data_IF_304735288592
#
_entry.id   IF_304735288592
#
_cell.length_a   1.000
_cell.length_b   1.000
_cell.length_c   1.000
_cell.angle_alpha   90.00
_cell.angle_beta   90.00
_cell.angle_gamma   90.00
#
_symmetry.space_group_name_H-M   'P 1'
#
loop_
_entity.id
_entity.type
_entity.pdbx_description
1 polymer ?
#
# COMPACT_ATOMS: atom_id res chain seq x y z
N UNK A 1 2.80 6.15 -0.11
CA UNK A 1 2.44 7.23 -0.57
C UNK A 1 2.83 8.33 -0.41
N UNK A 2 2.48 9.94 -1.01
CA UNK A 2 3.24 11.26 -0.79
C UNK A 2 2.58 11.50 -0.10
N UNK A 3 2.97 12.90 0.83
CA UNK A 3 2.42 13.21 1.52
C UNK A 3 1.88 14.63 0.81
N UNK A 4 1.01 15.02 0.58
CA UNK A 4 0.18 16.57 -1.02
C UNK A 4 0.04 15.62 -1.70
N UNK A 5 0.14 14.14 -2.01
CA UNK A 5 -0.30 13.50 -2.85
C UNK A 5 -1.67 13.19 -2.88
N UNK A 6 -2.95 12.88 -3.87
CA UNK A 6 -4.09 12.40 -3.83
C UNK A 6 -4.14 11.09 -3.56
N UNK A 7 -5.07 10.36 -3.73
CA UNK A 7 -5.42 9.20 -3.49
C UNK A 7 -5.63 8.76 -5.05
N UNK A 8 -6.14 10.19 -6.03
CA UNK A 8 -6.71 10.10 -7.48
C UNK A 8 -5.09 10.01 -8.08
N UNK A 9 -4.28 11.08 -8.08
CA UNK A 9 -2.86 10.90 -8.31
C UNK A 9 -2.40 9.67 -7.98
N UNK A 10 -2.28 9.30 -7.08
CA UNK A 10 -1.45 7.85 -6.41
C UNK A 10 -1.82 6.68 -6.86
N UNK A 11 -3.30 5.84 -7.33
CA UNK A 11 -3.55 5.05 -7.81
C UNK A 11 -3.03 4.54 -8.88
N UNK A 12 -3.32 5.05 -9.79
CA UNK A 12 -2.63 5.30 -10.91
C UNK A 12 -1.09 4.93 -11.37
N UNK A 13 -0.42 5.97 -10.60
CA UNK A 13 0.79 5.71 -10.32
C UNK A 13 1.32 4.64 -9.66
N UNK A 14 0.84 3.58 -8.84
CA UNK A 14 1.12 2.84 -7.83
C UNK A 14 0.92 1.39 -8.36
N UNK A 15 -0.42 1.58 -9.39
CA UNK A 15 -0.98 -0.04 -10.46
C UNK A 15 -0.11 0.09 -11.55
N UNK A 16 0.11 0.97 -12.38
CA UNK A 16 1.21 0.45 -13.50
C UNK A 16 2.74 0.84 -12.83
N UNK A 17 3.24 1.33 -11.86
CA UNK A 17 4.59 1.09 -11.05
C UNK A 17 4.51 -0.32 -10.33
N UNK A 18 3.70 -1.00 -10.21
CA UNK A 18 3.65 -2.30 -9.41
C UNK A 18 3.24 -3.38 -10.27
N UNK A 19 2.84 -2.93 -11.38
CA UNK A 19 2.95 -4.11 -12.79
C UNK A 19 4.56 -4.12 -13.07
N UNK A 20 4.98 -2.69 -13.36
CA UNK A 20 6.56 -2.94 -13.76
C UNK A 20 7.34 -3.45 -12.90
N UNK A 21 7.15 -3.18 -11.68
CA UNK A 21 8.20 -3.68 -10.81
C UNK A 21 7.78 -5.17 -10.54
N UNK A 22 6.55 -5.60 -10.22
CA UNK A 22 6.67 -6.96 -10.40
C UNK A 22 7.77 -7.80 -11.82
N UNK A 23 7.35 -7.65 -12.78
CA UNK A 23 7.79 -7.57 -13.87
C UNK A 23 8.97 -7.58 -14.02
N UNK A 24 9.96 -6.42 -13.76
CA UNK A 24 11.73 -6.29 -13.21
C UNK A 24 12.17 -7.13 -12.37
N UNK A 25 11.47 -7.06 -11.25
CA UNK A 25 11.88 -7.89 -9.90
C UNK A 25 11.87 -9.80 -10.47
N UNK A 26 10.95 -10.41 -11.02
CA UNK A 26 10.39 -11.50 -11.29
C UNK A 26 11.68 -11.62 -12.87
N UNK A 27 11.88 -11.10 -14.01
CA UNK A 27 12.84 -11.14 -14.53
C UNK A 27 14.17 -10.92 -14.07
N UNK A 28 14.55 -10.49 -13.61
CA UNK A 28 15.90 -10.69 -12.55
C UNK A 28 15.95 -11.81 -11.79
N UNK A 29 15.15 -12.10 -10.61
CA UNK A 29 15.07 -13.62 -10.49
C UNK A 29 15.36 -14.59 -11.37
N UNK A 30 14.73 -14.73 -12.45
CA UNK A 30 14.81 -15.62 -13.37
C UNK A 30 16.08 -15.64 -14.21
N UNK A 31 16.49 -14.40 -14.02
CA UNK A 31 18.27 -14.34 -14.96
C UNK A 31 19.35 -14.90 -14.00
N UNK A 32 18.63 -14.48 -12.71
CA UNK A 32 19.99 -15.31 -11.78
C UNK A 32 20.13 -16.52 -11.89
N UNK A 33 19.26 -16.91 -12.06
CA UNK A 33 18.59 -18.55 -12.14
C UNK A 33 19.01 -19.31 -13.79
N UNK A 34 19.86 -18.30 -14.75
CA UNK A 34 19.64 -18.86 -16.03
C UNK A 34 18.83 -19.34 -16.71
N UNK A 35 17.57 -18.52 -16.48
CA UNK A 35 16.20 -19.12 -17.50
C UNK A 35 15.80 -17.79 -18.25
N UNK A 36 14.72 -18.34 -18.69
CA UNK A 36 14.75 -17.44 -19.52
C UNK A 36 12.80 -17.26 -19.16
N UNK A 37 12.59 -15.28 -19.11
CA UNK A 37 11.54 -14.67 -18.61
C UNK A 37 10.40 -15.12 -19.34
N UNK A 38 10.06 -15.09 -20.38
CA UNK A 38 8.68 -16.28 -20.64
C UNK A 38 9.21 -17.44 -20.39
N UNK A 39 8.97 -18.10 -19.74
CA UNK A 39 8.62 -19.18 -19.49
C UNK A 39 7.57 -19.81 -18.44
N UNK A 40 7.05 -21.09 -17.85
CA UNK A 40 6.66 -21.62 -17.20
C UNK A 40 6.62 -20.96 -16.47
N UNK A 41 7.69 -20.84 -15.83
CA UNK A 41 8.93 -20.62 -14.30
C UNK A 41 8.60 -19.03 -13.71
N UNK A 42 8.30 -18.34 -14.61
CA UNK A 42 7.67 -16.96 -14.65
C UNK A 42 5.95 -16.79 -13.54
N UNK A 43 6.53 -16.43 -12.43
CA UNK A 43 5.40 -16.65 -11.19
C UNK A 43 4.21 -15.37 -12.06
N UNK A 44 4.47 -14.19 -12.09
CA UNK A 44 3.48 -13.49 -12.97
C UNK A 44 2.80 -13.96 -14.19
N UNK A 45 3.39 -14.41 -14.72
CA UNK A 45 2.59 -15.12 -16.37
C UNK A 45 1.71 -16.42 -15.55
N UNK A 46 2.06 -17.01 -14.43
CA UNK A 46 1.54 -18.12 -14.31
C UNK A 46 0.02 -17.29 -13.43
N UNK A 47 0.61 -16.33 -12.88
CA UNK A 47 -0.50 -15.26 -11.95
C UNK A 47 -1.76 -14.94 -13.02
N UNK A 48 -1.76 -14.11 -14.20
CA UNK A 48 -2.08 -13.90 -15.07
C UNK A 48 -2.78 -15.00 -15.82
N UNK A 49 -1.95 -16.29 -16.25
CA UNK A 49 -2.86 -17.41 -16.80
C UNK A 49 -3.91 -18.01 -15.64
N UNK A 50 -3.71 -18.22 -14.51
CA UNK A 50 -4.88 -18.87 -13.55
C UNK A 50 -5.56 -18.08 -12.94
N UNK A 51 -5.55 -16.36 -13.71
CA UNK A 51 -6.83 -15.37 -13.59
C UNK A 51 -7.43 -15.72 -15.11
N UNK A 52 -7.07 -15.96 -16.00
CA UNK A 52 -7.83 -16.13 -17.50
C UNK A 52 -8.41 -17.39 -16.61
N UNK A 53 -7.77 -18.40 -17.00
CA UNK A 53 -8.76 -19.71 -16.92
C UNK A 53 -9.71 -19.55 -15.90
N UNK A 54 -9.40 -18.96 -14.47
CA UNK A 54 -10.90 -18.87 -14.07
C UNK A 54 -12.12 -18.07 -14.27
N UNK A 55 -11.52 -16.71 -14.74
CA UNK A 55 -12.77 -16.37 -15.45
C UNK A 55 -13.45 -17.22 -16.69
N UNK A 56 -12.85 -17.35 -17.46
CA UNK A 56 -13.23 -18.22 -18.68
C UNK A 56 -14.17 -19.36 -18.14
N UNK A 57 -13.66 -20.51 -16.97
CA UNK A 57 -14.09 -21.17 -15.96
C UNK A 57 -15.37 -20.90 -15.79
N UNK A 58 -15.47 -19.54 -15.38
CA UNK A 58 -17.02 -19.03 -14.29
C UNK A 58 -17.53 -18.18 -15.09
N UNK A 59 -17.33 -17.74 -16.86
CA UNK A 59 -17.84 -17.33 -17.62
C UNK A 59 -18.48 -17.98 -18.63
N UNK A 60 -18.17 -19.28 -19.01
CA UNK A 60 -18.32 -21.28 -18.95
C UNK A 60 -19.82 -21.55 -18.12
N UNK A 61 -19.86 -21.37 -17.68
CA UNK A 61 -20.26 -21.88 -16.13
C UNK A 61 -21.64 -20.82 -15.61
N UNK A 62 -21.58 -19.36 -15.85
CA UNK A 62 -22.79 -18.75 -15.66
C UNK A 62 -23.22 -17.85 -16.80
N UNK A 63 -22.47 -17.91 -18.20
CA UNK A 63 -22.95 -17.45 -19.28
C UNK A 63 -22.10 -15.95 -18.87
N UNK A 64 -21.92 -15.76 -20.43
CA UNK A 64 -21.06 -13.74 -20.49
C UNK A 64 -21.70 -12.59 -19.81
N UNK A 65 -23.06 -12.92 -19.14
CA UNK A 65 -23.46 -12.13 -18.10
C UNK A 65 -22.72 -11.43 -16.63
N UNK A 66 -22.18 -12.91 -16.51
CA UNK A 66 -20.95 -12.81 -15.52
C UNK A 66 -19.71 -12.11 -15.45
N UNK A 67 -19.52 -11.84 -16.60
CA UNK A 67 -18.49 -10.65 -16.92
C UNK A 67 -18.20 -9.60 -16.35
N UNK A 68 -19.13 -8.71 -16.77
CA UNK A 68 -19.30 -7.33 -15.57
C UNK A 68 -19.03 -7.24 -14.65
N UNK A 69 -19.62 -8.21 -13.87
CA UNK A 69 -19.16 -8.40 -12.46
C UNK A 69 -17.87 -9.14 -11.83
N UNK A 70 -17.04 -9.44 -12.71
CA UNK A 70 -15.68 -10.27 -12.46
C UNK A 70 -15.15 -9.13 -12.83
N UNK A 71 -14.76 -8.00 -13.62
CA UNK A 71 -14.60 -6.76 -14.18
C UNK A 71 -14.66 -6.10 -12.74
N UNK A 72 -15.38 -5.75 -12.45
CA UNK A 72 -16.27 -4.99 -11.58
C UNK A 72 -15.34 -5.06 -10.42
N UNK A 73 -15.63 -6.51 -9.55
CA UNK A 73 -14.96 -6.87 -8.40
C UNK A 73 -13.20 -6.91 -8.29
N UNK A 74 -12.80 -7.11 -9.77
CA UNK A 74 -11.35 -7.21 -9.83
C UNK A 74 -10.88 -5.57 -9.61
N UNK A 75 -11.62 -4.62 -10.07
CA UNK A 75 -11.08 -3.19 -9.95
C UNK A 75 -11.38 -2.89 -8.63
N UNK A 76 -12.52 -3.24 -7.79
CA UNK A 76 -12.65 -2.92 -6.94
C UNK A 76 -12.06 -3.71 -5.64
N UNK A 77 -11.60 -4.46 -6.09
CA UNK A 77 -10.22 -5.68 -5.39
C UNK A 77 -8.94 -4.78 -5.33
N UNK A 78 -8.15 -4.65 -6.34
CA UNK A 78 -7.04 -3.54 -6.52
C UNK A 78 -7.61 -2.41 -5.97
N UNK A 79 -8.41 -1.79 -6.48
CA UNK A 79 -8.27 -0.29 -5.70
C UNK A 79 -8.78 -0.49 -4.12
N UNK A 80 -9.14 -1.19 -3.56
CA UNK A 80 -9.10 -1.29 -2.40
C UNK A 80 -7.91 -1.79 -1.45
N UNK A 81 -7.05 -2.41 -2.02
CA UNK A 81 -5.97 -2.93 -1.32
C UNK A 81 -5.32 -1.21 -1.60
N UNK A 82 -5.11 -0.77 -2.59
CA UNK A 82 -4.20 0.23 -2.97
C UNK A 82 -4.53 1.57 -2.24
N UNK A 83 -5.87 1.44 -1.42
CA UNK A 83 -6.54 2.81 -0.76
C UNK A 83 -5.81 2.39 0.67
N UNK A 84 -5.70 0.97 0.86
CA UNK A 84 -5.35 0.72 2.21
C UNK A 84 -3.95 1.02 2.39
N UNK A 85 -2.76 0.40 1.32
CA UNK A 85 -1.62 0.99 1.23
C UNK A 85 -1.57 2.45 0.78
N UNK A 86 -2.21 3.25 0.35
CA UNK A 86 -2.47 4.70 0.35
C UNK A 86 -2.26 5.49 2.04
N UNK A 87 -3.49 4.86 2.76
CA UNK A 87 -3.31 5.05 4.30
C UNK A 87 -2.31 5.01 5.40
N UNK A 88 -2.05 3.53 4.68
CA UNK A 88 -1.07 3.14 5.97
C UNK A 88 0.23 3.77 5.52
N UNK A 89 0.60 4.09 4.75
CA UNK A 89 2.16 4.94 4.23
C UNK A 89 2.31 6.30 3.70
N UNK A 90 0.94 7.16 4.21
CA UNK A 90 0.60 7.81 3.72
C UNK A 90 1.90 9.02 4.57
N UNK A 91 2.60 10.01 3.77
CA UNK A 91 3.90 10.41 4.21
C UNK A 91 5.23 9.91 4.73
N UNK A 92 5.04 8.72 4.85
CA UNK A 92 6.10 8.07 5.24
C UNK A 92 7.51 7.41 4.59
N UNK A 93 8.34 7.81 4.81
CA UNK A 93 9.61 6.86 4.51
C UNK A 93 10.61 6.06 5.14
N UNK A 94 11.47 5.04 4.62
CA UNK A 94 12.66 4.85 4.85
C UNK A 94 13.81 5.11 4.15
N UNK A 95 14.45 5.95 5.31
CA UNK A 95 16.07 6.10 5.46
C UNK A 95 17.06 5.44 4.54
N UNK A 96 17.97 5.69 3.75
CA UNK A 96 18.56 5.46 2.93
C UNK A 96 20.09 5.04 4.57
N UNK A 97 20.45 4.61 4.50
CA UNK A 97 22.13 4.67 5.18
C UNK A 97 23.14 4.50 4.89
N UNK A 98 24.08 5.23 5.11
CA UNK A 98 25.19 5.78 4.66
C UNK A 98 26.45 4.40 3.39
N UNK A 99 25.82 2.93 4.10
CA UNK A 99 26.46 2.03 3.70
C UNK A 99 25.47 1.72 1.81
N UNK A 100 24.29 2.79 1.38
CA UNK A 100 23.71 2.70 0.32
C UNK A 100 22.11 1.44 0.67
N UNK A 101 21.81 0.94 1.80
CA UNK A 101 20.94 0.17 1.73
C UNK A 101 19.85 1.06 2.66
N UNK A 102 18.40 0.54 2.45
CA UNK A 102 17.61 0.94 3.38
C UNK A 102 17.95 0.77 4.79
N UNK A 103 17.30 1.73 5.58
CA UNK A 103 17.27 0.95 7.19
C UNK A 103 15.79 -0.13 7.18
N UNK A 104 15.75 -0.93 8.46
CA UNK A 104 15.22 -2.33 8.40
C UNK A 104 13.56 -1.90 8.96
N UNK A 105 12.92 -2.46 8.29
CA UNK A 105 11.69 -1.98 8.59
C UNK A 105 10.98 -2.34 9.56
N UNK A 106 10.66 -1.35 10.27
CA UNK A 106 10.01 -1.14 11.47
C UNK A 106 9.00 0.08 11.93
N UNK A 107 8.24 -0.52 13.25
CA UNK A 107 6.41 0.00 13.13
C UNK A 107 6.33 1.16 13.09
N UNK A 108 7.41 2.25 12.98
CA UNK A 108 7.28 3.61 12.47
C UNK A 108 7.10 4.03 11.16
N UNK A 109 7.57 3.07 9.89
CA UNK A 109 7.27 2.80 9.16
C UNK A 109 5.92 3.05 8.10
N UNK A 110 4.82 2.80 8.93
CA UNK A 110 3.49 2.47 8.64
C UNK A 110 2.34 3.50 10.14
N UNK A 111 1.43 3.29 9.34
CA UNK A 111 0.14 4.25 10.25
C UNK A 111 -0.29 2.95 10.28
N UNK A 112 -0.80 3.09 12.24
CA UNK A 112 -1.23 1.47 12.31
C UNK A 112 -2.73 2.01 12.88
N UNK A 113 -3.85 1.07 13.48
CA UNK A 113 -5.27 1.84 13.99
C UNK A 113 -5.53 0.39 15.01
N UNK A 114 -6.03 0.88 15.98
CA UNK A 114 -6.27 -0.18 16.98
C UNK A 114 -8.10 -0.17 17.69
N UNK A 115 -8.77 0.06 16.77
CA UNK A 115 -10.19 0.52 17.17
C UNK A 115 -10.64 -1.04 16.92
N UNK A 116 -10.99 -1.22 18.09
CA UNK A 116 -11.31 -2.78 18.26
C UNK A 116 -12.46 -3.17 17.29
N UNK A 117 -13.70 -2.65 17.29
CA UNK A 117 -14.48 -2.93 16.12
C UNK A 117 -14.45 -3.05 14.91
N UNK A 118 -13.70 -2.51 14.07
CA UNK A 118 -12.78 -2.34 12.71
C UNK A 118 -11.87 -3.66 13.15
N UNK A 119 -11.24 -4.15 14.01
CA UNK A 119 -9.92 -4.98 14.18
C UNK A 119 -10.69 -6.44 14.05
N UNK A 120 -12.14 -6.57 14.54
CA UNK A 120 -12.80 -8.10 14.53
C UNK A 120 -13.02 -7.88 13.35
N UNK A 121 -13.66 -6.73 12.76
CA UNK A 121 -14.12 -6.36 11.11
C UNK A 121 -13.09 -7.25 10.07
N UNK A 122 -12.08 -6.98 10.32
CA UNK A 122 -10.96 -6.69 9.52
C UNK A 122 -10.14 -7.92 9.72
N UNK A 123 -10.28 -8.92 11.02
CA UNK A 123 -9.30 -9.88 11.58
C UNK A 123 -8.18 -9.58 12.21
N UNK A 124 -8.01 -8.53 12.48
CA UNK A 124 -6.84 -7.26 13.02
C UNK A 124 -5.70 -7.08 11.97
N UNK A 125 -6.25 -7.00 10.53
CA UNK A 125 -5.83 -6.46 9.58
C UNK A 125 -4.89 -4.72 9.85
N UNK A 126 -5.51 -4.22 11.13
CA UNK A 126 -4.97 -2.65 11.66
C UNK A 126 -3.69 -2.60 12.40
N UNK A 127 -3.24 -4.22 12.76
CA UNK A 127 -1.95 -4.03 13.15
C UNK A 127 -0.99 -4.35 12.40
N UNK A 128 -1.09 -3.37 11.24
CA UNK A 128 -0.13 -3.55 9.81
C UNK A 128 1.83 -3.23 10.12
N UNK A 129 1.73 -2.27 11.47
CA UNK A 129 2.80 -2.10 11.59
C UNK A 129 3.91 -2.98 12.50
N UNK A 130 3.09 -4.25 12.92
CA UNK A 130 4.02 -5.37 13.64
C UNK A 130 4.11 -5.91 12.39
N UNK A 131 3.35 -6.65 11.36
CA UNK A 131 3.42 -7.25 10.10
C UNK A 131 4.30 -7.13 9.46
N UNK A 132 4.69 -5.66 9.09
CA UNK A 132 5.86 -5.22 8.71
C UNK A 132 7.26 -4.89 9.07
N UNK A 133 7.08 -5.03 10.33
CA UNK A 133 8.26 -5.23 11.49
C UNK A 133 8.55 -6.34 11.49
N UNK A 134 7.88 -7.47 11.56
CA UNK A 134 8.12 -8.94 11.80
C UNK A 134 6.85 -9.91 10.62
N UNK A 135 7.72 -9.61 9.30
CA UNK A 135 6.40 -10.66 8.85
C UNK A 135 6.19 -12.15 8.65
N UNK A 136 7.16 -12.75 9.80
CA UNK A 136 6.80 -14.18 9.81
C UNK A 136 6.20 -14.55 11.13
N UNK A 137 5.53 -13.37 12.09
CA UNK A 137 4.61 -13.28 12.68
C UNK A 137 3.23 -13.80 12.41
N UNK A 138 2.55 -14.75 12.92
CA UNK A 138 1.37 -15.23 12.57
C UNK A 138 0.36 -14.10 13.02
N UNK A 139 -1.03 -13.89 11.80
CA UNK A 139 -1.50 -12.95 12.55
C UNK A 139 -2.42 -12.56 14.04
N UNK A 140 -2.76 -14.08 14.21
CA UNK A 140 -3.20 -13.55 15.69
C UNK A 140 -2.25 -13.30 16.92
N UNK A 141 -1.26 -13.10 16.30
CA UNK A 141 -0.05 -13.26 17.33
C UNK A 141 0.75 -11.76 17.41
N UNK A 142 0.11 -10.45 15.89
CA UNK A 142 0.36 -9.25 15.99
C UNK A 142 0.31 -8.78 17.24
N UNK A 143 1.09 -7.73 17.56
CA UNK A 143 1.45 -6.73 18.60
C UNK A 143 0.66 -4.86 18.50
N UNK A 144 0.35 -4.32 19.38
CA UNK A 144 0.09 -2.95 18.65
C UNK A 144 1.82 -2.63 19.38
N UNK A 145 1.97 -1.31 18.88
CA UNK A 145 3.55 -0.54 19.19
C UNK A 145 3.19 0.82 19.41
N UNK A 146 3.40 1.67 20.95
CA UNK A 146 3.00 3.11 21.10
C UNK A 146 3.94 3.88 20.31
N UNK A 147 5.01 3.09 19.86
CA UNK A 147 5.76 4.15 18.75
C UNK A 147 5.30 4.12 17.31
N UNK A 148 4.51 3.08 17.26
CA UNK A 148 3.58 3.03 15.54
C UNK A 148 2.90 4.55 15.79
N UNK A 149 2.69 5.33 14.25
CA UNK A 149 1.83 6.29 13.80
C UNK A 149 0.52 5.71 13.99
N UNK A 150 -0.45 6.42 14.76
CA UNK A 150 -1.58 6.17 15.15
C UNK A 150 -2.82 7.18 13.34
N UNK A 151 -3.93 6.21 12.93
CA UNK A 151 -4.47 6.70 12.29
C UNK A 151 -5.54 7.10 13.19
N UNK A 152 -6.06 8.37 13.04
CA UNK A 152 -7.30 9.39 14.12
C UNK A 152 -8.17 7.91 13.88
N UNK A 153 -9.03 7.39 13.19
CA UNK A 153 -9.76 6.36 13.11
C UNK A 153 -9.74 5.53 12.45
N UNK A 154 -10.64 4.22 12.46
CA UNK A 154 -10.70 2.65 12.38
C UNK A 154 -10.60 3.08 10.38
N UNK A 155 -10.42 1.47 10.24
CA UNK A 155 -10.16 1.76 8.28
C UNK A 155 -11.06 2.07 7.84
N UNK A 156 -12.24 2.00 7.89
CA UNK A 156 -13.55 2.17 7.36
C UNK A 156 -13.69 3.37 7.27
N UNK A 157 -13.54 4.41 7.81
CA UNK A 157 -13.73 6.04 7.82
C UNK A 157 -12.57 6.58 7.38
N UNK A 158 -11.41 6.10 7.53
CA UNK A 158 -9.73 6.54 6.84
C UNK A 158 -10.08 6.50 5.29
N UNK A 159 -10.32 5.05 4.60
CA UNK A 159 -10.26 4.78 3.64
C UNK A 159 -11.50 5.26 2.56
N UNK A 160 -12.28 5.86 3.37
CA UNK A 160 -13.76 6.59 2.96
C UNK A 160 -13.35 8.09 2.63
N UNK A 161 -12.39 8.40 3.81
CA UNK A 161 -12.07 9.86 3.42
C UNK A 161 -10.87 10.21 2.91
N UNK A 162 -9.97 9.00 2.54
CA UNK A 162 -8.96 9.04 1.52
C UNK A 162 -9.18 9.41 0.27
N UNK A 163 -10.39 9.14 -0.06
CA UNK A 163 -11.17 9.86 -1.36
C UNK A 163 -11.67 10.85 -1.57
N UNK A 164 -10.97 12.03 -0.59
CA UNK A 164 -11.69 13.50 -0.45
C UNK A 164 -10.48 13.81 -0.14
N UNK A 165 -9.94 14.55 -1.18
CA UNK A 165 -8.09 15.06 -1.03
C UNK A 165 -8.09 16.40 0.34
N UNK A 166 -9.26 17.03 -0.25
CA UNK A 166 -9.11 18.25 0.94
C UNK A 166 -9.44 17.88 2.21
N UNK A 167 -10.24 16.90 2.68
CA UNK A 167 -10.76 16.49 3.80
C UNK A 167 -9.18 15.63 4.80
N UNK A 168 -8.88 14.26 3.41
CA UNK A 168 -7.28 13.83 3.99
C UNK A 168 -6.73 14.97 4.49
N UNK A 169 -5.95 15.90 3.52
CA UNK A 169 -5.31 16.76 4.15
C UNK A 169 -4.77 17.59 5.37
N UNK A 170 -6.42 18.11 5.07
CA UNK A 170 -6.71 18.48 6.62
C UNK A 170 -6.21 17.82 7.79
N UNK A 171 -6.69 16.64 7.66
CA UNK A 171 -6.85 15.56 8.58
C UNK A 171 -5.14 14.59 9.01
N UNK A 172 -4.48 14.83 7.86
CA UNK A 172 -3.21 13.80 7.95
C UNK A 172 -2.00 14.57 7.60
N UNK A 173 -2.00 15.61 6.83
CA UNK A 173 -0.76 16.33 6.75
C UNK A 173 -0.07 17.09 7.94
N UNK A 174 -0.71 17.75 9.25
CA UNK A 174 -0.14 17.48 10.82
C UNK A 174 0.34 16.77 11.14
N UNK A 175 -0.34 15.38 11.30
CA UNK A 175 0.06 14.05 11.92
C UNK A 175 1.30 13.44 10.93
N UNK A 176 1.76 13.78 9.48
CA UNK A 176 3.19 13.57 9.24
C UNK A 176 4.25 14.47 9.89
N UNK A 177 3.45 15.48 9.88
CA UNK A 177 4.49 16.79 10.66
C UNK A 177 5.05 16.11 12.19
N UNK A 178 3.81 16.24 12.81
CA UNK A 178 4.19 15.56 14.50
C UNK A 178 5.04 14.31 14.50
N UNK A 179 5.00 13.28 13.70
CA UNK A 179 5.49 12.19 13.43
C UNK A 179 7.09 12.36 13.07
N UNK A 180 7.36 12.99 12.18
CA UNK A 180 8.79 13.62 11.86
C UNK A 180 9.25 14.56 13.08
N UNK A 181 8.67 15.48 14.02
CA UNK A 181 9.02 16.17 14.92
C UNK A 181 8.91 17.80 14.69
N UNK A 182 8.99 18.18 13.42
CA UNK A 182 8.77 18.99 12.12
C UNK A 182 9.32 18.97 10.98
N UNK A 183 11.00 18.02 11.04
CA UNK A 183 11.28 17.55 10.02
C UNK A 183 11.18 16.85 8.90
N UNK A 184 10.21 17.95 7.96
CA UNK A 184 9.49 17.21 6.80
C UNK A 184 10.36 16.83 5.61
N UNK A 185 11.81 17.32 5.84
CA UNK A 185 12.94 16.60 5.07
C UNK A 185 13.45 15.23 5.16
N UNK A 186 12.94 14.44 6.18
CA UNK A 186 12.67 13.35 6.30
C UNK A 186 11.60 12.16 5.70
N UNK A 187 10.15 13.11 5.60
CA UNK A 187 8.96 12.54 4.67
C UNK A 187 9.14 12.39 3.59
N UNK A 188 7.87 11.33 3.22
CA UNK A 188 7.67 11.09 2.15
C UNK A 188 6.77 12.03 0.74
N UNK A 189 7.59 13.47 0.37
CA UNK A 189 6.99 14.45 -0.20
C UNK A 189 6.34 14.21 -1.38
N UNK A 190 5.04 15.13 -1.92
CA UNK A 190 4.60 14.92 -3.41
C UNK A 190 5.67 15.82 -4.33
N UNK A 191 6.79 15.67 -5.17
CA UNK A 191 7.52 15.97 -6.01
C UNK A 191 7.00 17.81 -6.34
N UNK A 192 5.67 17.69 -7.16
CA UNK A 192 4.89 19.07 -7.23
C UNK A 192 5.08 19.84 -6.24
N UNK A 193 4.53 19.39 -5.01
CA UNK A 193 4.47 20.03 -3.60
C UNK A 193 5.39 20.66 -2.85
N UNK A 194 6.65 19.76 -2.77
CA UNK A 194 7.48 19.75 -2.32
C UNK A 194 8.17 20.74 -1.31
N UNK A 195 7.91 21.85 -2.16
CA UNK A 195 8.63 23.54 -1.60
C UNK A 195 7.05 24.10 -1.13
N UNK A 196 5.66 23.98 -1.22
CA UNK A 196 4.76 24.12 -0.56
C UNK A 196 4.87 24.31 0.49
N UNK A 197 5.20 23.02 0.60
CA UNK A 197 4.82 21.85 2.23
C UNK A 197 6.07 22.27 3.13
N UNK A 198 7.38 22.38 2.57
CA UNK A 198 8.26 22.84 3.66
C UNK A 198 8.14 24.14 4.20
N UNK A 199 7.41 25.38 3.16
CA UNK A 199 7.27 26.81 3.18
C UNK A 199 6.12 26.97 4.37
N UNK A 200 4.85 25.19 4.31
CA UNK A 200 3.81 25.94 4.98
C UNK A 200 4.26 25.39 6.57
N UNK A 201 5.10 24.41 6.86
CA UNK A 201 5.46 23.30 8.20
C UNK A 201 6.70 24.04 8.41
N UNK A 202 7.80 24.83 7.73
CA UNK A 202 8.79 25.00 8.74
C UNK A 202 8.53 26.31 9.62
#
# INVERSE_FOLDING_TARGET
>A
SRMGESFWAFLPRTVWGSLRSAWELEAKRLRAHDQRVFSWRNDVLNSWAITVVLFAAVTVWLGAAVVPFLVIQAVFGFCLLEVVNYVEHYGLLRQRLDSGRYERCRPVHSWNSNHVASNVALYNLERHSDHHAHPTRRYQSLRHFDESPQLPNGYGLMIGLAYFPPIWRRMMDHRVVEHYEGDLGLANLAPSKREQLLRRWS
#
